data_IF_804233836255
#
_entry.id   IF_804233836255
#
_cell.length_a   1.000
_cell.length_b   1.000
_cell.length_c   1.000
_cell.angle_alpha   90.00
_cell.angle_beta   90.00
_cell.angle_gamma   90.00
#
_symmetry.space_group_name_H-M   'P 1'
#
loop_
_entity.id
_entity.type
_entity.pdbx_description
1 polymer ?
#
# COMPACT_ATOMS: atom_id res chain seq x y z
N UNK A 1 -11.03 10.27 -0.22
CA UNK A 1 -10.34 8.86 0.37
C UNK A 1 -11.01 7.88 -0.29
N UNK A 2 -10.08 6.80 -0.52
CA UNK A 2 -10.52 5.61 -1.02
C UNK A 2 -11.76 4.54 -0.26
N UNK A 3 -12.21 4.61 -1.04
CA UNK A 3 -13.96 3.70 -0.88
C UNK A 3 -13.86 2.77 -0.73
N UNK A 4 -13.26 2.35 0.70
CA UNK A 4 -12.59 1.13 1.66
C UNK A 4 -13.81 0.45 1.84
N UNK A 5 -14.55 -0.72 1.77
CA UNK A 5 -15.56 -1.50 2.72
C UNK A 5 -15.04 -1.99 3.73
N UNK A 6 -15.97 -1.95 4.76
CA UNK A 6 -15.55 -2.06 5.81
C UNK A 6 -14.98 -3.34 6.75
N UNK A 7 -15.89 -4.39 5.78
CA UNK A 7 -15.79 -6.12 5.73
C UNK A 7 -13.98 -6.23 5.43
N UNK A 8 -13.78 -5.31 4.64
CA UNK A 8 -12.48 -5.80 4.51
C UNK A 8 -11.48 -5.11 4.99
N UNK A 9 -11.43 -3.98 5.75
CA UNK A 9 -10.54 -3.23 6.54
C UNK A 9 -10.63 -4.14 7.88
N UNK A 10 -11.93 -4.93 8.75
CA UNK A 10 -12.22 -5.99 9.99
C UNK A 10 -11.29 -6.79 9.29
N UNK A 11 -11.32 -7.61 8.04
CA UNK A 11 -10.34 -8.78 7.43
C UNK A 11 -8.90 -8.52 7.56
N UNK A 12 -8.34 -7.30 7.47
CA UNK A 12 -7.30 -6.72 7.63
C UNK A 12 -6.70 -6.98 8.53
N UNK A 13 -7.30 -6.26 9.82
CA UNK A 13 -7.07 -6.29 11.05
C UNK A 13 -7.00 -7.51 11.54
N UNK A 14 -7.76 -8.24 11.51
CA UNK A 14 -7.97 -9.51 11.80
C UNK A 14 -6.69 -10.65 11.37
N UNK A 15 -6.39 -10.00 9.71
CA UNK A 15 -4.90 -11.11 9.74
C UNK A 15 -3.80 -10.51 9.77
N UNK A 16 -3.75 -9.51 10.64
CA UNK A 16 -2.58 -9.01 11.24
C UNK A 16 -2.73 -8.79 12.99
N UNK A 17 -3.68 -9.37 13.41
CA UNK A 17 -3.86 -9.45 14.92
C UNK A 17 -2.38 -9.60 15.72
N UNK A 18 -2.01 -10.86 15.04
CA UNK A 18 -0.97 -11.34 15.95
C UNK A 18 0.14 -10.27 16.11
N UNK A 19 0.26 -9.24 15.73
CA UNK A 19 1.43 -8.25 15.40
C UNK A 19 0.99 -7.16 16.43
N UNK A 20 -0.51 -6.71 15.99
CA UNK A 20 -1.16 -5.51 17.32
C UNK A 20 -1.01 -6.09 18.31
N UNK A 21 -1.71 -6.90 18.80
CA UNK A 21 -2.04 -7.40 20.18
C UNK A 21 -0.69 -7.22 21.20
N UNK A 22 0.33 -7.29 20.21
CA UNK A 22 1.60 -7.41 20.88
C UNK A 22 2.35 -5.99 21.46
N UNK A 23 1.30 -5.23 20.81
CA UNK A 23 1.54 -3.82 21.14
C UNK A 23 -0.16 -3.22 21.97
N UNK A 24 -0.79 -3.93 22.29
CA UNK A 24 -2.48 -3.35 22.90
C UNK A 24 -2.56 -4.67 23.66
N UNK A 25 -2.73 -3.96 24.91
CA UNK A 25 -3.56 -4.98 25.87
C UNK A 25 -5.25 -4.79 26.12
N UNK A 26 -5.86 -4.47 24.88
CA UNK A 26 -6.92 -4.33 24.57
C UNK A 26 -7.28 -5.57 24.29
N UNK A 27 -8.27 -6.59 24.06
CA UNK A 27 -9.30 -7.69 23.18
C UNK A 27 -9.43 -7.68 22.13
N UNK A 28 -9.80 -8.68 21.40
CA UNK A 28 -9.42 -8.45 19.45
C UNK A 28 -11.20 -7.89 19.79
N UNK A 29 -12.03 -8.51 20.20
CA UNK A 29 -13.28 -7.84 20.14
C UNK A 29 -13.85 -6.47 20.54
N UNK A 30 -13.26 -5.95 21.76
CA UNK A 30 -13.10 -4.59 22.00
C UNK A 30 -12.43 -3.51 21.34
N UNK A 31 -11.07 -4.15 20.40
CA UNK A 31 -10.23 -3.55 19.23
C UNK A 31 -11.45 -3.16 17.63
N UNK A 32 -11.92 -4.73 17.72
CA UNK A 32 -12.66 -4.49 16.33
C UNK A 32 -14.24 -3.11 16.58
N UNK A 33 -14.90 -3.56 17.84
CA UNK A 33 -15.55 -2.76 18.13
C UNK A 33 -15.33 -1.57 18.35
N UNK A 34 -14.08 -0.99 18.65
CA UNK A 34 -13.53 0.40 18.46
C UNK A 34 -13.39 0.89 16.98
N UNK A 35 -12.74 -0.06 16.73
CA UNK A 35 -12.56 0.18 14.71
C UNK A 35 -13.91 0.81 14.27
N UNK A 36 -14.66 -0.47 14.14
CA UNK A 36 -16.31 -0.68 13.65
C UNK A 36 -16.91 0.94 13.99
N UNK A 37 -16.64 1.55 15.59
CA UNK A 37 -17.39 2.88 15.94
C UNK A 37 -16.83 3.85 15.33
N UNK A 38 -15.65 4.04 15.01
CA UNK A 38 -14.87 4.81 14.54
C UNK A 38 -14.90 5.10 12.99
N UNK A 39 -15.04 4.06 12.35
CA UNK A 39 -15.68 4.11 10.82
C UNK A 39 -17.18 4.18 10.60
N UNK A 40 -17.96 4.12 11.60
CA UNK A 40 -18.96 4.19 11.14
C UNK A 40 -19.40 5.66 11.90
N UNK A 41 -18.68 6.47 12.68
CA UNK A 41 -18.98 8.01 12.91
C UNK A 41 -18.47 8.65 11.86
N UNK A 42 -18.84 8.42 10.80
CA UNK A 42 -18.68 9.52 9.27
C UNK A 42 -19.63 10.34 9.26
N UNK A 43 -19.36 11.19 10.62
CA UNK A 43 -20.61 13.11 10.30
C UNK A 43 -19.71 13.60 9.62
N UNK A 44 -20.00 14.44 8.66
CA UNK A 44 -19.12 15.64 8.62
C UNK A 44 -20.30 16.98 8.35
N UNK A 45 -19.89 18.20 8.59
CA UNK A 45 -20.47 19.07 8.25
C UNK A 45 -20.09 20.21 7.14
N UNK A 46 -21.48 20.47 6.21
CA UNK A 46 -21.19 21.35 5.02
C UNK A 46 -21.97 22.41 4.98
N UNK A 47 -21.82 23.89 4.85
CA UNK A 47 -23.10 24.85 4.27
C UNK A 47 -23.68 24.36 5.71
N UNK A 48 -23.49 24.37 6.99
CA UNK A 48 -24.20 23.96 8.10
C UNK A 48 -24.98 22.36 8.17
N UNK A 49 -25.26 22.06 7.00
CA UNK A 49 -25.99 20.67 7.13
C UNK A 49 -25.30 19.43 7.71
N UNK A 50 -25.51 18.61 8.69
CA UNK A 50 -24.63 17.63 9.00
C UNK A 50 -25.05 16.45 7.59
N UNK A 51 -23.90 15.67 7.35
CA UNK A 51 -24.27 14.92 6.93
C UNK A 51 -23.50 13.54 6.97
N UNK A 52 -23.94 12.04 6.95
CA UNK A 52 -23.15 11.12 6.97
C UNK A 52 -22.99 10.28 5.75
N UNK A 53 -21.60 9.69 5.67
CA UNK A 53 -20.80 9.62 4.76
C UNK A 53 -21.69 7.83 4.98
N UNK A 54 -21.84 7.71 3.67
CA UNK A 54 -22.09 6.26 3.63
C UNK A 54 -21.72 5.19 2.94
N UNK A 55 -20.37 5.36 2.46
CA UNK A 55 -19.53 4.73 1.72
C UNK A 55 -18.60 5.27 1.66
N UNK A 56 -17.01 4.13 2.35
CA UNK A 56 -15.56 4.40 3.15
C UNK A 56 -15.24 4.65 4.00
N UNK A 57 -14.42 5.12 4.41
CA UNK A 57 -13.48 5.39 5.62
C UNK A 57 -13.88 7.11 5.74
N UNK A 58 -14.00 8.11 6.97
CA UNK A 58 -14.57 8.93 7.31
C UNK A 58 -13.39 9.95 6.99
N UNK A 59 -13.26 10.97 6.17
CA UNK A 59 -11.77 12.10 5.82
C UNK A 59 -12.24 12.73 7.18
N UNK A 60 -10.57 12.62 7.19
CA UNK A 60 -10.23 13.67 8.36
C UNK A 60 -9.82 12.63 9.41
N UNK A 61 -10.83 11.28 9.55
CA UNK A 61 -9.84 10.58 10.81
C UNK A 61 -8.57 10.19 10.34
N UNK A 62 -7.75 10.35 11.84
CA UNK A 62 -6.39 9.77 11.74
C UNK A 62 -6.25 8.47 11.42
N UNK A 63 -6.66 7.21 11.76
CA UNK A 63 -7.33 6.25 11.26
C UNK A 63 -7.50 5.82 9.86
N UNK A 64 -8.40 6.67 9.60
CA UNK A 64 -8.58 6.12 7.71
C UNK A 64 -7.35 6.42 7.20
N UNK A 65 -6.26 6.87 6.78
CA UNK A 65 -4.75 6.55 6.04
C UNK A 65 -4.25 5.37 6.67
N UNK A 66 -4.47 4.95 7.78
CA UNK A 66 -3.72 3.57 8.18
C UNK A 66 -4.87 2.38 7.83
N UNK A 67 -6.06 2.18 7.90
CA UNK A 67 -7.12 1.24 7.65
C UNK A 67 -6.57 1.46 5.69
N UNK A 68 -6.64 2.84 5.02
CA UNK A 68 -6.37 2.63 3.97
C UNK A 68 -4.85 1.77 3.16
N UNK A 69 -4.21 1.87 3.93
CA UNK A 69 -2.59 1.41 3.60
C UNK A 69 -2.42 0.21 3.57
N UNK A 70 -3.28 -0.25 4.92
CA UNK A 70 -3.59 -2.05 5.17
C UNK A 70 -4.66 -2.40 3.91
N UNK A 71 -5.57 -2.34 3.83
CA UNK A 71 -6.49 -2.61 2.46
C UNK A 71 -5.55 -2.71 1.16
N UNK A 72 -5.29 -1.61 1.30
CA UNK A 72 -4.17 -1.83 -0.54
C UNK A 72 -3.31 -2.19 -0.46
N UNK A 73 -2.69 -2.47 0.39
CA UNK A 73 -1.71 -3.84 0.32
C UNK A 73 -1.83 -5.05 0.27
N UNK A 74 -2.89 -5.25 1.28
CA UNK A 74 -3.73 -6.61 0.80
C UNK A 74 -4.67 -6.75 -0.28
N UNK A 75 -5.20 -5.89 -0.90
CA UNK A 75 -5.16 -5.94 -2.79
C UNK A 75 -4.06 -5.71 -3.56
N UNK A 76 -2.88 -5.65 -3.18
CA UNK A 76 -1.24 -5.80 -4.22
C UNK A 76 -1.01 -6.71 -4.18
N UNK A 77 -0.84 -7.49 -2.72
CA UNK A 77 -0.55 -8.63 -2.59
C UNK A 77 -1.12 -9.96 -3.36
N UNK A 78 -2.75 -9.63 -3.18
CA UNK A 78 -4.01 -10.71 -4.23
C UNK A 78 -3.22 -10.29 -5.36
N UNK A 79 -2.96 -9.41 -5.88
CA UNK A 79 -3.13 -8.98 -7.34
C UNK A 79 -1.79 -9.43 -7.55
N UNK A 80 -0.72 -9.74 -6.72
CA UNK A 80 0.83 -9.67 -7.94
C UNK A 80 0.74 -11.59 -7.71
N UNK A 81 -0.04 -12.24 -6.51
CA UNK A 81 -0.46 -13.83 -6.50
C UNK A 81 -0.70 -14.33 -7.24
N UNK A 82 -2.47 -13.86 -7.83
CA UNK A 82 -3.05 -13.92 -8.94
C UNK A 82 -1.89 -14.42 -10.22
N UNK A 83 -0.99 -12.91 -10.28
CA UNK A 83 -0.41 -12.27 -11.54
C UNK A 83 0.51 -13.56 -11.63
N UNK A 84 1.63 -13.90 -10.46
CA UNK A 84 2.26 -15.08 -10.55
C UNK A 84 1.81 -16.53 -10.65
N UNK A 85 0.86 -17.00 -10.70
CA UNK A 85 -0.11 -17.90 -10.78
C UNK A 85 -0.21 -17.96 -12.44
N UNK A 86 -0.74 -17.02 -12.69
CA UNK A 86 -0.67 -17.22 -14.20
C UNK A 86 0.12 -16.87 -15.05
N UNK A 87 1.14 -16.51 -14.70
CA UNK A 87 2.76 -16.41 -15.30
C UNK A 87 3.12 -18.12 -15.46
N UNK A 88 3.19 -18.49 -14.20
CA UNK A 88 3.19 -20.15 -14.17
C UNK A 88 2.79 -20.92 -15.03
N UNK A 89 1.25 -20.73 -14.64
CA UNK A 89 0.28 -21.66 -15.65
C UNK A 89 0.29 -21.20 -17.35
N UNK A 90 0.82 -19.91 -17.67
CA UNK A 90 1.62 -19.87 -18.79
C UNK A 90 2.25 -20.49 -19.56
N UNK A 91 3.11 -21.04 -19.04
CA UNK A 91 4.31 -22.18 -19.39
C UNK A 91 4.01 -23.85 -19.58
N UNK A 92 2.52 -23.65 -19.55
CA UNK A 92 1.78 -25.34 -19.87
C UNK A 92 0.42 -24.59 -20.56
N UNK A 93 -0.55 -23.71 -20.59
CA UNK A 93 -1.36 -23.85 -21.80
C UNK A 93 -1.37 -22.32 -22.66
N UNK A 94 -1.51 -22.60 -23.85
CA UNK A 94 -1.43 -21.87 -25.22
C UNK A 94 -2.80 -21.37 -25.02
N UNK A 95 -3.86 -20.72 -24.23
CA UNK A 95 -4.59 -20.08 -24.84
C UNK A 95 -5.07 -19.43 -23.76
N UNK A 96 -5.00 -17.54 -24.12
CA UNK A 96 -6.44 -16.56 -23.26
C UNK A 96 -5.23 -15.27 -24.09
N UNK A 97 -5.87 -15.39 -25.65
CA UNK A 97 -4.93 -13.84 -26.09
C UNK A 97 -5.86 -12.79 -26.13
N UNK A 98 -7.14 -12.67 -25.27
CA UNK A 98 -8.02 -11.92 -25.26
C UNK A 98 -8.52 -11.01 -24.12
N UNK A 99 -7.79 -11.56 -23.02
CA UNK A 99 -7.80 -10.86 -21.50
C UNK A 99 -7.39 -10.02 -21.11
N UNK A 100 -5.85 -10.33 -22.02
CA UNK A 100 -4.06 -9.58 -21.48
C UNK A 100 -4.14 -8.47 -22.12
N UNK A 101 -4.76 -7.67 -23.26
CA UNK A 101 -4.38 -6.70 -23.98
C UNK A 101 -5.05 -5.69 -23.12
N UNK A 102 -5.64 -5.37 -22.14
CA UNK A 102 -6.20 -4.13 -21.54
C UNK A 102 -4.85 -3.67 -20.48
N UNK A 103 -4.05 -5.05 -19.73
CA UNK A 103 -3.06 -4.50 -19.06
C UNK A 103 -1.22 -4.53 -19.85
N UNK A 104 -1.45 -5.01 -20.66
CA UNK A 104 0.53 -5.65 -21.69
C UNK A 104 -0.01 -3.83 -22.33
N UNK A 105 -0.62 -3.45 -22.28
CA UNK A 105 -0.58 -2.20 -23.61
C UNK A 105 0.02 -1.24 -22.53
N UNK A 106 1.01 -1.27 -21.44
CA UNK A 106 1.41 -0.17 -20.69
C UNK A 106 2.97 -0.69 -20.10
N UNK A 107 3.03 -2.10 -20.44
CA UNK A 107 4.57 -2.72 -20.07
C UNK A 107 5.19 -3.24 -21.45
N UNK A 108 5.76 -2.92 -22.34
CA UNK A 108 6.43 -3.61 -23.29
C UNK A 108 7.57 -4.19 -22.68
N UNK A 109 8.70 -3.47 -21.86
CA UNK A 109 9.46 -3.82 -21.19
C UNK A 109 9.79 -4.64 -19.99
N UNK A 110 9.11 -5.19 -19.29
CA UNK A 110 9.14 -5.79 -18.14
C UNK A 110 10.38 -4.69 -17.06
N UNK A 111 9.76 -3.49 -17.19
CA UNK A 111 10.51 -1.95 -16.33
C UNK A 111 8.28 -1.99 -15.15
N UNK A 112 9.21 -0.88 -14.22
CA UNK A 112 8.05 -0.29 -13.57
C UNK A 112 7.09 0.50 -14.53
N UNK A 113 6.28 0.13 -15.03
CA UNK A 113 5.40 1.10 -15.40
C UNK A 113 5.13 2.90 -14.73
N UNK A 114 5.02 3.70 -14.95
CA UNK A 114 5.03 5.16 -14.78
C UNK A 114 3.81 6.13 -15.27
N UNK A 115 2.80 6.55 -15.00
CA UNK A 115 1.92 7.56 -15.71
C UNK A 115 2.78 8.81 -16.05
N UNK A 116 2.56 9.68 -16.96
CA UNK A 116 3.18 10.78 -17.51
C UNK A 116 3.54 11.76 -17.06
N UNK A 117 1.93 11.37 -15.76
CA UNK A 117 1.80 12.43 -14.56
C UNK A 117 2.23 12.14 -13.19
N UNK A 118 3.36 11.38 -13.19
CA UNK A 118 3.86 10.93 -12.28
C UNK A 118 4.61 12.00 -11.28
N UNK A 119 4.10 12.99 -10.27
CA UNK A 119 4.74 13.70 -9.80
C UNK A 119 5.71 13.43 -8.91
N UNK A 120 6.18 12.03 -8.47
CA UNK A 120 6.95 11.69 -7.11
C UNK A 120 7.02 12.19 -6.05
N UNK A 121 5.92 12.43 -5.33
CA UNK A 121 5.41 13.29 -4.11
C UNK A 121 5.16 12.04 -3.32
N UNK A 122 5.72 11.87 -1.89
CA UNK A 122 5.85 11.19 -1.38
C UNK A 122 5.22 11.31 -0.06
N UNK A 123 5.12 10.68 1.04
CA UNK A 123 5.09 11.65 2.10
C UNK A 123 6.48 11.72 3.41
N UNK A 124 6.44 13.63 3.20
CA UNK A 124 7.37 14.41 3.30
C UNK A 124 7.94 13.63 4.59
N UNK A 125 9.76 13.76 4.48
CA UNK A 125 10.08 12.96 6.23
C UNK A 125 9.85 13.94 7.23
N UNK A 126 9.52 15.46 7.06
CA UNK A 126 9.84 16.40 8.03
C UNK A 126 8.21 16.70 8.76
N UNK A 127 7.54 15.62 8.36
CA UNK A 127 5.80 15.96 8.71
C UNK A 127 6.40 14.99 9.43
N UNK A 128 5.04 15.49 10.64
CA UNK A 128 4.59 14.97 11.91
C UNK A 128 4.11 13.56 11.77
N UNK A 129 4.36 12.97 11.13
CA UNK A 129 3.77 11.32 11.30
C UNK A 129 4.84 10.65 11.51
N UNK A 130 4.41 9.32 11.95
CA UNK A 130 5.26 8.59 12.85
C UNK A 130 6.26 7.53 12.13
N UNK A 131 7.65 7.79 12.38
CA UNK A 131 8.72 6.82 11.61
C UNK A 131 8.47 5.46 10.86
N UNK A 132 7.23 4.79 12.04
CA UNK A 132 6.62 3.86 10.87
C UNK A 132 5.96 3.70 9.66
N UNK A 133 5.45 5.05 9.94
CA UNK A 133 4.83 5.31 8.21
C UNK A 133 6.17 5.24 7.24
N UNK A 134 6.93 6.30 7.80
CA UNK A 134 7.84 6.60 6.98
C UNK A 134 8.70 5.15 6.45
N UNK A 135 9.14 4.48 7.34
CA UNK A 135 9.72 3.45 6.91
C UNK A 135 8.88 2.34 5.73
N UNK A 136 7.83 2.78 5.88
CA UNK A 136 6.45 1.68 5.27
C UNK A 136 6.43 2.70 3.99
N UNK A 137 6.72 3.86 3.43
CA UNK A 137 7.25 4.43 2.20
C UNK A 137 8.05 3.39 1.38
N UNK A 138 9.41 3.87 2.07
CA UNK A 138 10.55 2.79 1.90
C UNK A 138 9.96 1.21 1.21
N UNK A 139 9.52 0.54 2.06
CA UNK A 139 9.25 -0.50 1.99
C UNK A 139 8.50 -0.80 0.83
N UNK A 140 7.08 0.44 0.56
CA UNK A 140 6.39 -0.22 -0.76
C UNK A 140 7.62 -0.02 -1.44
N UNK A 141 7.86 0.49 -1.93
CA UNK A 141 8.65 1.25 -2.77
C UNK A 141 9.41 0.11 -3.39
N UNK A 142 10.08 -0.71 -1.97
CA UNK A 142 11.53 -1.18 -2.52
C UNK A 142 10.74 -2.73 -2.70
N UNK A 143 9.68 -3.10 -2.31
CA UNK A 143 8.82 -4.32 -2.49
C UNK A 143 8.16 -4.36 -4.02
N UNK A 144 7.74 -3.10 -4.41
CA UNK A 144 7.32 -3.03 -5.80
C UNK A 144 8.05 -2.84 -6.81
N UNK A 145 9.55 -2.55 -6.93
CA UNK A 145 10.59 -2.84 -7.78
C UNK A 145 10.82 -4.20 -7.73
N UNK A 146 11.32 -4.76 -6.75
CA UNK A 146 11.40 -6.56 -6.48
C UNK A 146 10.59 -7.43 -7.24
N UNK A 147 9.37 -7.16 -6.60
CA UNK A 147 8.11 -7.93 -7.25
C UNK A 147 7.51 -7.64 -8.48
N UNK A 148 7.64 -6.27 -8.48
CA UNK A 148 6.88 -6.05 -10.08
C UNK A 148 7.89 -6.26 -11.15
N UNK A 149 9.22 -5.93 -11.21
CA UNK A 149 10.27 -5.45 -12.35
C UNK A 149 11.05 -7.06 -12.14
N UNK A 150 11.68 -7.39 -13.72
CA UNK A 150 12.28 -8.27 -13.84
C UNK A 150 13.93 -7.67 -13.33
N UNK A 151 14.69 -8.82 -13.10
CA UNK A 151 15.88 -8.43 -12.30
C UNK A 151 16.64 -7.17 -12.70
N UNK A 152 17.27 -7.77 -14.19
CA UNK A 152 17.82 -6.16 -15.18
C UNK A 152 17.63 -5.46 -14.33
N UNK A 153 15.86 -4.96 -13.91
CA UNK A 153 15.79 -3.63 -13.84
C UNK A 153 15.77 -2.76 -12.54
N UNK A 154 16.02 -3.80 -11.61
CA UNK A 154 16.59 -3.43 -9.86
C UNK A 154 17.01 -2.30 -9.51
N UNK A 155 18.38 -2.27 -10.50
CA UNK A 155 19.58 -1.70 -9.76
C UNK A 155 18.50 -0.34 -10.35
N UNK A 156 18.59 -0.06 -11.38
CA UNK A 156 18.16 1.05 -12.14
C UNK A 156 16.43 1.87 -11.27
N UNK A 157 15.90 0.61 -10.97
CA UNK A 157 14.88 1.39 -10.15
C UNK A 157 14.83 1.27 -8.46
N UNK A 158 15.85 0.83 -7.96
CA UNK A 158 16.63 1.26 -6.91
C UNK A 158 17.00 2.78 -6.54
N UNK A 159 18.32 2.97 -7.92
CA UNK A 159 18.98 4.09 -7.88
C UNK A 159 17.58 5.23 -7.98
N UNK A 160 16.12 5.13 -8.89
CA UNK A 160 15.13 5.76 -8.89
C UNK A 160 14.41 6.56 -7.79
N UNK A 161 14.24 5.37 -7.02
CA UNK A 161 13.33 4.80 -5.50
C UNK A 161 14.43 6.22 -4.98
N UNK A 162 15.58 5.84 -4.87
CA UNK A 162 16.58 6.72 -3.43
C UNK A 162 16.55 8.14 -3.65
N UNK A 163 16.36 8.32 -5.15
CA UNK A 163 15.96 9.62 -5.58
C UNK A 163 15.03 10.57 -5.28
N UNK A 164 13.82 9.57 -5.35
CA UNK A 164 12.34 9.81 -5.01
C UNK A 164 12.52 9.93 -3.16
N UNK A 165 12.92 9.51 -3.10
CA UNK A 165 12.40 9.70 -1.10
C UNK A 165 13.52 10.76 -0.64
N UNK A 166 14.97 11.21 -1.61
CA UNK A 166 15.95 12.41 -1.16
C UNK A 166 15.27 13.59 -1.50
N UNK A 167 14.00 14.02 -3.19
CA UNK A 167 13.60 14.67 -3.31
C UNK A 167 11.96 14.72 -2.44
N UNK A 168 11.95 13.96 -1.00
CA UNK A 168 10.49 13.95 -0.06
C UNK A 168 11.48 14.30 1.28
N UNK A 169 12.85 14.69 1.49
CA UNK A 169 13.56 15.24 2.26
C UNK A 169 13.86 13.73 3.26
N UNK A 170 13.85 12.79 2.87
CA UNK A 170 14.39 11.46 3.68
C UNK A 170 15.43 11.71 3.98
N UNK A 171 16.71 11.35 5.17
CA UNK A 171 18.07 11.48 4.94
C UNK A 171 18.58 9.93 4.72
N UNK A 172 19.37 10.18 3.86
CA UNK A 172 20.75 8.78 2.83
C UNK A 172 20.71 7.97 3.89
N UNK A 173 20.83 8.47 5.24
CA UNK A 173 21.29 7.09 6.73
C UNK A 173 20.34 6.12 6.50
N UNK A 174 19.41 6.93 7.17
CA UNK A 174 17.23 6.16 6.95
C UNK A 174 17.06 5.32 6.07
N UNK A 175 17.20 5.85 4.50
CA UNK A 175 16.95 5.39 3.25
C UNK A 175 17.54 4.11 3.45
N UNK A 176 18.95 4.42 3.16
CA UNK A 176 20.25 2.77 3.13
C UNK A 176 19.82 1.95 4.25
N UNK A 177 19.45 2.27 5.55
CA UNK A 177 19.30 1.25 7.08
C UNK A 177 17.68 0.55 6.36
N UNK A 178 17.36 1.33 5.84
CA UNK A 178 15.81 0.70 6.06
C UNK A 178 15.46 -0.05 4.55
N UNK A 179 16.20 0.24 3.41
CA UNK A 179 16.23 -0.59 2.47
C UNK A 179 17.41 -1.86 2.75
N UNK A 180 18.39 -1.59 3.19
CA UNK A 180 19.03 -2.96 3.34
C UNK A 180 18.12 -3.79 4.19
N UNK A 181 17.38 -3.26 5.76
CA UNK A 181 16.52 -4.25 6.21
C UNK A 181 15.77 -4.87 5.51
N UNK A 182 15.22 -3.86 4.54
CA UNK A 182 14.08 -5.08 3.78
C UNK A 182 14.81 -5.71 2.69
N UNK A 183 15.70 -5.64 1.97
CA UNK A 183 16.35 -6.38 0.74
C UNK A 183 16.99 -7.81 2.24
N UNK A 184 17.22 -7.50 3.36
CA UNK A 184 17.49 -9.14 3.81
C UNK A 184 16.52 -10.19 4.62
N UNK A 185 14.95 -9.32 3.96
CA UNK A 185 13.80 -10.23 4.21
C UNK A 185 13.19 -9.99 3.18
N UNK A 186 13.60 -9.91 1.83
CA UNK A 186 12.83 -10.53 0.54
C UNK A 186 13.56 -11.72 -0.22
#
# INVERSE_FOLDING_TARGET
>A
MPNIPMDMAIDCINEKWTYISNNCDISQIEFIKAITFILDSTYFTFDNIIYKQNFGTPMGSPLSPIVADLVMRRLERTALMLYKSYKFNRNNIKVAYYSSNKLRKYTDSGDLYRKPTFSGRFLNFLSNHPISQKRGVIYSLVDRAFLLSDVVFHEKNLILIINILLDNDYPLSFIFDTINQRIKLL
#
